data_IF_000073949386
#
_entry.id   IF_000073949386
#
_cell.length_a   1.000
_cell.length_b   1.000
_cell.length_c   1.000
_cell.angle_alpha   90.00
_cell.angle_beta   90.00
_cell.angle_gamma   90.00
#
_symmetry.space_group_name_H-M   'P 1'
#
loop_
_entity.id
_entity.type
_entity.pdbx_description
1 polymer ?
#
# COMPACT_ATOMS: atom_id res chain seq x y z
N UNK A 1 22.44 9.44 10.14
CA UNK A 1 21.59 8.70 9.61
C UNK A 1 21.16 8.84 8.15
N UNK A 2 20.89 7.97 7.26
CA UNK A 2 20.98 8.24 5.60
C UNK A 2 19.93 8.47 5.30
N UNK A 3 20.04 9.51 4.17
CA UNK A 3 18.73 9.44 3.62
C UNK A 3 18.65 8.61 2.29
N UNK A 4 17.18 8.05 2.02
CA UNK A 4 17.01 7.57 1.09
C UNK A 4 17.13 7.98 -0.47
N UNK A 5 17.81 7.33 -1.34
CA UNK A 5 17.93 7.68 -2.64
C UNK A 5 16.79 8.57 -3.42
N UNK A 6 16.67 8.63 -4.41
CA UNK A 6 15.39 8.99 -4.97
C UNK A 6 15.21 7.62 -5.53
N UNK A 7 15.39 6.92 -6.12
CA UNK A 7 15.84 5.42 -6.87
C UNK A 7 15.47 4.70 -5.69
N UNK A 8 15.75 4.79 -4.11
CA UNK A 8 14.95 4.06 -3.34
C UNK A 8 13.52 4.23 -2.72
N UNK A 9 13.55 5.57 -2.89
CA UNK A 9 12.19 6.30 -2.60
C UNK A 9 10.78 5.66 -4.20
N UNK A 10 11.61 5.62 -4.72
CA UNK A 10 10.49 5.26 -6.27
C UNK A 10 10.51 3.66 -6.11
N UNK A 11 11.21 3.23 -5.60
CA UNK A 11 11.43 1.84 -5.56
C UNK A 11 10.14 1.34 -4.06
N UNK A 12 9.96 2.02 -3.00
CA UNK A 12 9.12 1.95 -1.86
C UNK A 12 7.54 2.69 -2.64
N UNK A 13 7.79 3.42 -3.20
CA UNK A 13 6.40 4.00 -4.17
C UNK A 13 5.38 2.74 -4.87
N UNK A 14 6.81 2.49 -5.63
CA UNK A 14 6.33 0.86 -6.53
C UNK A 14 5.81 -0.12 -5.92
N UNK A 15 6.27 -0.57 -4.58
CA UNK A 15 5.76 -1.53 -3.39
C UNK A 15 4.45 -1.20 -2.93
N UNK A 16 4.54 -0.24 -2.46
CA UNK A 16 3.26 0.29 -2.09
C UNK A 16 1.99 0.72 -3.18
N UNK A 17 2.69 0.88 -3.90
CA UNK A 17 1.20 0.75 -5.29
C UNK A 17 0.62 -0.59 -6.20
N UNK A 18 1.76 -1.50 -5.43
CA UNK A 18 1.35 -3.45 -5.87
C UNK A 18 0.60 -3.46 -5.07
N UNK A 19 0.28 -2.98 -3.58
CA UNK A 19 -0.51 -3.28 -2.62
C UNK A 19 -1.83 -2.60 -3.11
N UNK A 20 -1.73 -1.47 -3.56
CA UNK A 20 -2.86 -0.67 -3.91
C UNK A 20 -3.67 -1.56 -5.43
N UNK A 21 -2.39 -1.74 -5.93
CA UNK A 21 -3.34 -2.81 -7.14
C UNK A 21 -4.20 -4.13 -6.58
N UNK A 22 -3.17 -4.47 -5.78
CA UNK A 22 -3.94 -5.65 -5.27
C UNK A 22 -5.45 -5.52 -4.48
N UNK A 23 -5.45 -4.95 -3.69
CA UNK A 23 -6.67 -4.46 -2.96
C UNK A 23 -7.97 -3.68 -4.27
N UNK A 24 -7.18 -3.04 -4.91
CA UNK A 24 -8.85 -2.62 -6.15
C UNK A 24 -9.04 -3.90 -7.28
N UNK A 25 -8.05 -4.51 -7.23
CA UNK A 25 -8.34 -6.01 -8.24
C UNK A 25 -9.49 -6.64 -7.20
N UNK A 26 -9.24 -6.23 -6.19
CA UNK A 26 -10.37 -7.38 -5.27
C UNK A 26 -10.04 -9.26 -5.47
N UNK A 27 -10.67 -10.02 -4.39
CA UNK A 27 -10.90 -11.38 -4.03
C UNK A 27 -10.53 -12.50 -5.67
N UNK A 28 -9.24 -13.09 -5.57
CA UNK A 28 -9.10 -13.96 -6.60
C UNK A 28 -9.82 -15.00 -6.23
N UNK A 29 -10.75 -15.81 -7.85
CA UNK A 29 -11.34 -16.66 -7.45
C UNK A 29 -10.79 -18.35 -6.19
N UNK A 30 -9.60 -18.00 -6.26
CA UNK A 30 -9.11 -19.31 -5.75
C UNK A 30 -8.44 -19.32 -4.16
N UNK A 31 -9.29 -18.34 -3.76
CA UNK A 31 -9.04 -17.26 -2.37
C UNK A 31 -10.10 -17.24 -1.49
N UNK A 32 -9.43 -17.70 0.03
CA UNK A 32 -11.12 -18.01 0.65
C UNK A 32 -11.61 -16.85 1.20
N UNK A 33 -12.25 -16.54 1.54
CA UNK A 33 -12.88 -15.15 2.24
C UNK A 33 -11.95 -14.63 3.47
N UNK A 34 -12.08 -15.98 4.24
CA UNK A 34 -11.02 -15.69 5.49
C UNK A 34 -9.62 -15.01 5.34
N UNK A 35 -8.66 -15.81 4.01
CA UNK A 35 -7.46 -15.82 3.45
C UNK A 35 -7.56 -14.06 3.11
N UNK A 36 -8.74 -13.70 2.34
CA UNK A 36 -8.94 -12.33 1.64
C UNK A 36 -8.77 -11.57 2.34
N UNK A 37 -9.61 -12.00 3.63
CA UNK A 37 -9.75 -10.54 4.13
C UNK A 37 -8.12 -10.33 5.24
N UNK A 38 -7.80 -11.33 5.58
CA UNK A 38 -6.28 -11.25 6.22
C UNK A 38 -5.61 -10.69 5.34
N UNK A 39 -5.02 -11.12 3.63
CA UNK A 39 -4.58 -10.05 2.64
C UNK A 39 -4.65 -8.64 3.32
N UNK A 40 -6.00 -8.17 2.72
CA UNK A 40 -6.74 -6.83 3.27
C UNK A 40 -6.20 -6.63 4.10
N UNK A 41 -6.68 -6.78 5.34
CA UNK A 41 -5.86 -6.33 6.80
C UNK A 41 -4.12 -5.65 6.29
N UNK A 42 -3.19 -6.73 5.93
CA UNK A 42 -1.95 -6.69 5.95
C UNK A 42 -1.57 -5.50 4.69
N UNK A 43 -2.33 -5.38 3.82
CA UNK A 43 -1.91 -4.75 2.59
C UNK A 43 -2.32 -3.36 3.30
N UNK A 44 -3.15 -2.73 3.51
CA UNK A 44 -4.07 -2.01 4.52
C UNK A 44 -2.85 -1.35 5.61
N UNK A 45 -2.56 -2.20 6.66
CA UNK A 45 -1.78 -1.74 7.70
C UNK A 45 0.00 -1.58 6.58
N UNK A 46 0.21 -1.76 6.05
CA UNK A 46 1.65 -1.81 4.98
C UNK A 46 1.41 -0.39 4.33
N UNK A 47 -0.12 0.13 3.92
CA UNK A 47 -0.08 1.47 3.45
C UNK A 47 0.05 2.21 4.53
N UNK A 48 -0.61 2.41 5.39
CA UNK A 48 -1.08 2.90 6.57
C UNK A 48 0.61 3.54 6.85
N UNK A 49 1.60 2.18 6.94
CA UNK A 49 3.12 2.49 7.54
C UNK A 49 3.67 3.64 6.67
N UNK A 50 3.19 3.21 5.54
CA UNK A 50 3.87 4.04 4.28
C UNK A 50 3.70 5.27 4.22
N UNK A 51 2.72 5.57 4.32
CA UNK A 51 2.21 6.60 4.47
C UNK A 51 2.69 7.82 5.32
N UNK A 52 2.90 7.25 6.75
CA UNK A 52 3.18 7.88 7.96
C UNK A 52 4.83 7.90 7.47
N UNK A 53 5.24 7.39 6.67
CA UNK A 53 7.02 7.88 6.52
C UNK A 53 7.51 8.95 5.89
N UNK A 54 8.37 10.06 6.10
CA UNK A 54 8.37 11.19 6.26
C UNK A 54 9.75 11.65 5.26
N UNK A 55 9.75 10.26 4.45
CA UNK A 55 11.05 10.31 3.22
C UNK A 55 10.48 11.19 1.69
N UNK A 56 8.46 10.90 2.13
CA UNK A 56 8.20 11.50 0.88
C UNK A 56 8.38 12.76 0.30
N UNK A 57 8.59 13.11 -1.32
CA UNK A 57 9.01 14.59 -1.18
C UNK A 57 8.26 15.56 -2.08
N UNK A 58 7.97 14.85 -3.43
CA UNK A 58 6.96 14.70 -4.36
C UNK A 58 5.57 14.05 -4.74
N UNK A 59 6.07 13.18 -4.68
CA UNK A 59 5.28 11.66 -4.69
C UNK A 59 3.80 11.98 -4.10
N UNK A 60 2.78 11.85 -5.29
CA UNK A 60 1.47 11.93 -4.79
C UNK A 60 1.14 10.51 -3.92
N UNK A 61 0.12 10.80 -2.82
CA UNK A 61 0.16 9.50 -1.72
C UNK A 61 -1.47 9.31 -2.07
N UNK A 62 -2.45 10.10 -2.76
CA UNK A 62 -3.27 9.84 -2.50
C UNK A 62 -4.35 8.58 -3.05
N UNK A 63 -3.30 7.51 -4.22
CA UNK A 63 -4.07 6.05 -4.38
C UNK A 63 -3.49 5.55 -3.01
N UNK A 64 -2.70 5.67 -1.82
CA UNK A 64 -2.90 5.34 -0.92
C UNK A 64 -3.51 5.50 0.06
N UNK A 65 -3.87 6.41 0.45
CA UNK A 65 -4.88 7.23 1.19
C UNK A 65 -6.07 6.56 0.70
N UNK A 66 -6.52 6.47 -0.50
CA UNK A 66 -8.41 6.23 -1.40
C UNK A 66 -8.06 4.39 -0.77
N UNK A 67 -6.81 4.06 -1.16
CA UNK A 67 -7.09 2.28 -1.06
C UNK A 67 -7.41 2.14 0.60
N UNK A 68 -6.62 3.02 1.53
CA UNK A 68 -7.05 2.53 3.10
C UNK A 68 -8.31 3.42 3.11
N UNK A 69 -9.17 4.06 2.66
CA UNK A 69 -10.24 4.72 3.14
C UNK A 69 -11.09 3.38 2.43
N UNK A 70 -10.64 3.15 1.60
CA UNK A 70 -11.87 2.13 1.30
C UNK A 70 -12.22 0.72 1.48
N UNK A 71 -10.54 0.18 2.11
CA UNK A 71 -10.29 -1.19 2.35
C UNK A 71 -10.42 -1.34 3.51
N UNK A 72 -9.60 0.06 4.25
CA UNK A 72 -9.98 -0.35 5.44
C UNK A 72 -10.41 -0.17 6.96
N UNK A 73 -11.84 0.13 6.23
CA UNK A 73 -12.62 0.23 6.92
C UNK A 73 -13.75 -0.77 7.49
#
# INVERSE_FOLDING_TARGET
MEELTAEQIAQHYSAAMDSVNLLNAGQPEDMSDDDWADCVSRNVEHLEIMVAKDFWTTEDLSPFNTAITTHGS
#
